data_IF_356962568193
#
_entry.id   IF_356962568193
#
_cell.length_a   1.000
_cell.length_b   1.000
_cell.length_c   1.000
_cell.angle_alpha   90.00
_cell.angle_beta   90.00
_cell.angle_gamma   90.00
#
_symmetry.space_group_name_H-M   'P 1'
#
loop_
_entity.id
_entity.type
_entity.pdbx_description
1 polymer ?
#
# COMPACT_ATOMS: atom_id res chain seq x y z
N UNK A 1 -17.07 2.38 11.81
CA UNK A 1 -16.01 2.31 12.34
C UNK A 1 -15.17 3.34 12.42
N UNK A 2 -14.65 4.77 13.17
CA UNK A 2 -14.01 6.19 12.97
C UNK A 2 -12.61 5.92 13.44
N UNK A 3 -11.89 7.00 12.84
CA UNK A 3 -10.32 6.69 13.14
C UNK A 3 -10.28 7.35 13.92
N UNK A 4 -9.14 6.47 15.17
CA UNK A 4 -8.85 7.14 16.12
C UNK A 4 -8.18 8.71 16.02
N UNK A 5 -7.49 9.11 17.00
CA UNK A 5 -6.63 10.46 17.04
C UNK A 5 -5.53 10.82 16.12
N UNK A 6 -4.50 9.62 16.35
CA UNK A 6 -3.36 9.72 16.29
C UNK A 6 -3.52 9.11 14.72
N UNK A 7 -4.61 7.97 14.18
CA UNK A 7 -4.93 7.97 12.77
C UNK A 7 -5.48 8.76 12.06
N UNK A 8 -5.74 10.09 12.76
CA UNK A 8 -6.47 11.30 11.76
C UNK A 8 -5.14 11.81 11.86
N UNK A 9 -4.76 12.28 12.89
CA UNK A 9 -3.52 12.83 12.56
C UNK A 9 -2.11 12.67 11.15
N UNK A 10 -2.42 10.88 11.13
CA UNK A 10 -1.22 10.72 10.01
C UNK A 10 -2.12 11.27 8.49
N UNK A 11 -3.26 11.41 9.11
CA UNK A 11 -4.29 11.76 7.73
C UNK A 11 -4.41 13.01 7.25
N UNK A 12 -3.89 14.15 8.45
CA UNK A 12 -3.97 15.29 8.14
C UNK A 12 -2.60 15.93 7.87
N UNK A 13 -1.36 14.83 8.50
CA UNK A 13 -0.04 15.22 8.00
C UNK A 13 0.48 14.86 6.03
N UNK A 14 -0.66 13.87 5.79
CA UNK A 14 -0.25 13.66 4.47
C UNK A 14 -1.25 14.65 3.46
N UNK A 15 -2.55 14.99 3.91
CA UNK A 15 -3.60 16.16 2.91
C UNK A 15 -2.24 17.18 2.69
N UNK A 16 -1.91 17.82 4.59
CA UNK A 16 -0.99 18.82 4.18
C UNK A 16 0.55 18.79 3.14
N UNK A 17 0.88 17.66 3.47
CA UNK A 17 1.78 16.88 1.94
C UNK A 17 1.40 17.39 0.52
N UNK A 18 0.00 16.34 0.44
CA UNK A 18 -0.70 16.93 -1.12
C UNK A 18 -0.66 17.99 -0.99
N UNK A 19 -1.23 18.96 -0.19
CA UNK A 19 -1.14 20.51 -0.65
C UNK A 19 0.01 21.04 -1.10
N UNK A 20 1.24 20.86 -0.31
CA UNK A 20 2.22 21.19 -0.56
C UNK A 20 2.83 21.18 -1.73
N UNK A 21 3.19 19.48 -1.98
CA UNK A 21 3.32 19.10 -3.46
C UNK A 21 2.72 19.87 -4.39
N UNK A 22 1.16 20.10 -4.44
CA UNK A 22 0.61 20.70 -5.48
C UNK A 22 0.98 21.97 -5.73
N UNK A 23 1.49 22.53 -5.07
CA UNK A 23 1.94 24.08 -4.36
C UNK A 23 3.24 24.17 -5.02
N UNK A 24 4.04 23.59 -4.76
CA UNK A 24 5.40 23.58 -5.36
C UNK A 24 5.97 22.72 -6.34
N UNK A 25 4.90 21.82 -6.75
CA UNK A 25 5.42 20.65 -8.20
C UNK A 25 6.62 19.99 -7.99
N UNK A 26 7.19 20.03 -6.89
CA UNK A 26 8.56 19.33 -6.42
C UNK A 26 8.36 18.50 -4.70
N UNK A 27 8.43 16.92 -4.86
CA UNK A 27 8.69 16.19 -3.84
C UNK A 27 9.80 16.67 -2.44
N UNK A 28 10.68 16.84 -3.20
CA UNK A 28 11.98 17.71 -2.21
C UNK A 28 11.57 18.76 -1.82
N UNK A 29 10.80 19.86 -2.29
CA UNK A 29 10.68 21.14 -1.75
C UNK A 29 9.20 21.19 -0.86
N UNK A 30 8.23 20.50 -1.11
CA UNK A 30 7.16 19.76 -0.47
C UNK A 30 7.62 19.33 0.92
N UNK A 31 8.19 17.98 0.75
CA UNK A 31 9.10 17.83 2.54
C UNK A 31 9.72 18.68 2.92
N UNK A 32 10.55 19.18 2.27
CA UNK A 32 11.05 20.59 3.12
C UNK A 32 9.94 21.10 4.02
N UNK A 33 9.09 21.86 2.76
CA UNK A 33 7.85 22.80 3.85
C UNK A 33 7.58 22.03 4.82
N UNK A 34 6.79 20.84 4.44
CA UNK A 34 6.36 19.96 5.38
C UNK A 34 7.07 19.76 6.38
N UNK A 35 8.66 20.12 6.82
CA UNK A 35 8.81 19.49 8.53
C UNK A 35 9.25 20.87 8.85
N UNK A 36 9.47 21.99 7.67
CA UNK A 36 9.59 23.49 8.28
C UNK A 36 8.39 23.93 8.93
N UNK A 37 7.08 23.76 8.53
CA UNK A 37 5.93 24.36 9.27
C UNK A 37 5.92 23.49 10.98
N UNK A 38 6.20 21.90 10.79
CA UNK A 38 6.29 21.39 11.65
C UNK A 38 7.19 21.77 12.89
N UNK A 39 7.64 22.62 12.85
CA UNK A 39 9.28 22.96 13.85
C UNK A 39 10.20 22.17 14.11
N UNK A 40 10.30 21.01 13.84
CA UNK A 40 10.63 19.71 13.78
C UNK A 40 12.02 19.77 13.04
N UNK A 41 12.89 19.37 13.24
CA UNK A 41 14.52 18.78 12.47
C UNK A 41 14.11 17.98 11.59
N UNK A 42 14.21 18.39 10.27
CA UNK A 42 14.26 17.08 8.92
C UNK A 42 14.74 15.58 9.52
N UNK A 43 14.13 15.10 9.05
CA UNK A 43 14.69 13.76 9.29
C UNK A 43 16.06 13.04 8.47
N UNK A 44 15.65 14.11 7.40
CA UNK A 44 16.95 13.93 6.28
C UNK A 44 16.77 14.67 4.93
N UNK A 45 16.95 14.75 3.94
CA UNK A 45 17.03 14.79 3.01
C UNK A 45 15.86 13.92 1.97
N UNK A 46 14.88 14.74 1.57
CA UNK A 46 13.89 13.84 0.38
C UNK A 46 14.72 13.24 -0.38
N UNK A 47 14.61 11.63 -0.17
CA UNK A 47 15.36 10.40 -1.43
C UNK A 47 14.16 10.55 -2.14
N UNK A 48 14.52 10.62 -3.74
CA UNK A 48 14.04 10.11 -4.68
C UNK A 48 14.73 8.89 -4.95
N UNK A 49 13.71 8.11 -4.53
CA UNK A 49 13.85 6.43 -4.55
C UNK A 49 13.57 6.09 -6.44
N UNK A 50 12.58 6.61 -6.85
CA UNK A 50 11.85 6.42 -8.20
C UNK A 50 11.74 7.97 -8.89
N UNK A 51 12.89 8.42 -9.87
CA UNK A 51 12.84 9.39 -10.38
C UNK A 51 11.40 10.47 -10.65
N UNK A 52 10.87 10.61 -10.10
CA UNK A 52 9.45 11.94 -10.93
C UNK A 52 8.49 11.29 -9.92
N UNK A 53 8.33 10.19 -9.31
CA UNK A 53 7.35 9.31 -8.36
C UNK A 53 7.47 9.78 -6.74
N UNK A 54 6.62 10.80 -6.42
CA UNK A 54 6.07 11.13 -4.84
C UNK A 54 6.19 9.96 -4.11
N UNK A 55 7.10 9.19 -2.93
CA UNK A 55 7.38 8.30 -2.41
C UNK A 55 7.10 8.93 -0.51
N UNK A 56 6.18 8.34 -0.34
CA UNK A 56 6.28 8.48 1.83
C UNK A 56 6.01 7.48 2.73
N UNK A 57 6.62 8.01 3.28
CA UNK A 57 6.15 6.55 4.78
C UNK A 57 5.54 7.54 5.90
N UNK A 58 4.41 6.26 6.32
CA UNK A 58 3.82 6.39 7.66
C UNK A 58 4.77 5.26 8.30
N UNK A 59 5.42 5.80 9.65
CA UNK A 59 5.66 5.13 11.08
C UNK A 59 4.79 4.77 11.33
N UNK A 60 3.91 3.64 11.75
CA UNK A 60 3.12 3.13 12.47
C UNK A 60 3.68 1.84 13.23
N UNK A 61 3.16 1.87 14.71
CA UNK A 61 3.93 0.40 14.66
C UNK A 61 3.11 -0.73 14.65
N UNK A 62 3.43 -2.07 14.82
CA UNK A 62 2.32 -3.57 14.34
C UNK A 62 0.83 -3.18 15.52
N UNK A 63 0.28 -3.36 15.07
CA UNK A 63 -1.68 -3.35 15.91
C UNK A 63 -1.73 -1.62 15.74
N UNK A 64 -0.95 -0.70 15.04
CA UNK A 64 -2.20 0.53 14.93
C UNK A 64 -2.59 1.01 14.02
N UNK A 65 -3.70 -0.19 13.45
CA UNK A 65 -4.00 -0.70 12.54
C UNK A 65 -3.62 0.31 11.15
N UNK A 66 -2.68 0.19 10.22
CA UNK A 66 -1.60 0.46 8.82
C UNK A 66 -3.05 0.33 8.04
N UNK A 67 -3.71 -0.98 7.86
CA UNK A 67 -4.28 -0.98 6.80
C UNK A 67 -5.55 -0.13 6.39
N UNK A 68 -5.83 0.05 8.20
CA UNK A 68 -6.91 1.20 7.95
C UNK A 68 -6.60 2.68 7.71
N UNK A 69 -5.44 3.18 7.53
CA UNK A 69 -4.68 4.27 7.77
C UNK A 69 -4.80 4.50 6.20
N UNK A 70 -4.20 3.28 5.42
CA UNK A 70 -4.00 3.06 4.16
C UNK A 70 -5.55 3.50 3.59
N UNK A 71 -6.68 2.25 3.58
CA UNK A 71 -8.19 2.65 2.99
C UNK A 71 -8.63 3.94 3.00
N UNK A 72 -7.89 5.07 4.00
CA UNK A 72 -8.34 6.32 4.48
C UNK A 72 -7.26 7.17 3.45
N UNK A 73 -6.56 6.82 3.06
CA UNK A 73 -5.09 7.67 2.63
C UNK A 73 -5.25 7.94 0.84
N UNK A 74 -6.05 6.72 0.35
CA UNK A 74 -6.47 6.58 -0.92
C UNK A 74 -7.00 7.35 -1.72
N UNK A 75 -8.23 7.78 -1.66
CA UNK A 75 -9.09 8.80 -1.67
C UNK A 75 -8.53 10.65 -1.68
N UNK A 76 -7.78 10.86 -0.31
CA UNK A 76 -6.63 11.79 -0.76
C UNK A 76 -5.85 12.37 -1.95
N UNK A 77 -4.99 11.08 -2.26
CA UNK A 77 -4.08 10.71 -2.83
C UNK A 77 -4.54 11.00 -4.07
N UNK A 78 -5.39 10.26 -4.59
CA UNK A 78 -6.25 10.44 -6.18
C UNK A 78 -7.04 11.79 -6.37
N UNK A 79 -7.23 12.13 -5.59
CA UNK A 79 -7.58 13.75 -5.30
C UNK A 79 -6.86 14.72 -5.65
N UNK A 80 -5.58 14.58 -5.19
CA UNK A 80 -4.28 15.31 -5.27
C UNK A 80 -3.51 15.41 -6.53
N UNK A 81 -3.92 13.64 -7.43
CA UNK A 81 -3.04 13.59 -8.55
C UNK A 81 -4.38 13.38 -9.76
N UNK A 82 -5.37 14.69 -10.00
CA UNK A 82 -5.91 14.39 -11.24
C UNK A 82 -5.63 14.33 -12.45
N UNK A 83 -4.13 14.32 -12.93
CA UNK A 83 -3.51 13.85 -14.17
C UNK A 83 -3.54 11.83 -13.77
N UNK A 84 -4.07 11.06 -13.39
CA UNK A 84 -4.28 9.48 -13.38
C UNK A 84 -5.57 9.04 -13.90
N UNK A 85 -4.86 8.99 -14.90
CA UNK A 85 -6.09 8.30 -16.22
C UNK A 85 -7.72 6.78 -15.68
N UNK A 86 -6.95 6.35 -14.54
CA UNK A 86 -7.48 4.94 -14.11
C UNK A 86 -6.87 5.45 -12.20
N UNK A 87 -8.00 4.68 -11.51
CA UNK A 87 -7.88 4.50 -10.41
C UNK A 87 -7.72 3.28 -9.52
N UNK A 88 -6.33 2.91 -10.04
CA UNK A 88 -5.45 2.04 -9.93
C UNK A 88 -4.95 2.07 -8.77
N UNK A 89 -5.17 1.02 -7.64
CA UNK A 89 -4.13 0.46 -6.64
C UNK A 89 -3.75 -0.57 -6.68
N UNK A 90 -1.93 -0.64 -6.41
CA UNK A 90 -1.62 -2.09 -5.95
C UNK A 90 -0.96 -2.02 -4.75
N UNK A 91 -1.69 -3.27 -3.95
CA UNK A 91 -1.24 -3.41 -2.47
C UNK A 91 -0.65 -4.68 -2.16
N UNK A 92 0.81 -4.15 -2.09
CA UNK A 92 1.69 -5.33 -1.89
C UNK A 92 2.18 -5.53 -0.25
N UNK A 93 1.93 -6.33 -0.13
CA UNK A 93 1.74 -7.59 1.21
C UNK A 93 2.77 -8.57 1.30
N UNK A 94 3.44 -8.64 2.41
CA UNK A 94 4.73 -9.40 2.92
C UNK A 94 4.55 -10.93 2.52
N UNK A 95 3.24 -11.10 2.82
CA UNK A 95 3.37 -13.15 2.34
C UNK A 95 1.75 -13.12 2.00
N UNK A 96 2.01 -14.56 1.70
CA UNK A 96 0.25 -14.31 0.89
C UNK A 96 -0.75 -14.99 2.31
N UNK A 97 0.06 -15.39 3.68
CA UNK A 97 -1.05 -15.07 4.36
C UNK A 97 -2.44 -13.87 5.19
N UNK A 98 -0.86 -12.94 4.60
CA UNK A 98 -1.19 -11.25 5.11
C UNK A 98 -2.16 -10.87 3.53
N UNK A 99 -2.06 -11.36 2.57
CA UNK A 99 -2.78 -11.27 1.15
C UNK A 99 -3.90 -12.15 1.14
N UNK A 100 -4.31 -13.29 1.84
CA UNK A 100 -5.75 -13.71 1.81
C UNK A 100 -6.48 -13.44 3.17
N UNK A 101 -5.84 -12.51 3.59
CA UNK A 101 -6.70 -11.58 5.33
C UNK A 101 -7.18 -10.37 4.50
N UNK A 102 -5.97 -9.56 3.90
CA UNK A 102 -5.96 -8.62 3.27
C UNK A 102 -7.56 -8.20 2.07
N UNK A 103 -7.31 -9.18 1.05
CA UNK A 103 -8.35 -9.48 0.02
C UNK A 103 -9.24 -9.64 0.61
N UNK A 104 -9.60 -10.81 2.00
CA UNK A 104 -10.83 -10.88 2.44
C UNK A 104 -11.26 -9.85 3.02
N UNK A 105 -10.65 -8.98 3.60
CA UNK A 105 -11.30 -7.76 4.09
C UNK A 105 -11.30 -6.78 3.59
N UNK A 106 -11.22 -6.60 2.36
CA UNK A 106 -11.21 -5.51 1.42
C UNK A 106 -12.38 -6.02 0.63
N UNK A 107 -12.74 -7.46 0.11
CA UNK A 107 -13.71 -7.92 -0.47
C UNK A 107 -14.79 -7.54 0.32
N UNK A 108 -14.92 -7.68 1.87
CA UNK A 108 -16.17 -8.19 2.33
C UNK A 108 -16.78 -6.86 2.63
N UNK A 109 -17.66 -6.42 2.23
CA UNK A 109 -18.70 -5.44 2.12
C UNK A 109 -18.80 -4.83 4.04
N UNK A 110 -19.36 -6.08 4.41
CA UNK A 110 -19.45 -5.91 6.50
C UNK A 110 -18.13 -4.76 6.75
N UNK A 111 -16.98 -5.34 6.42
CA UNK A 111 -15.86 -5.00 6.72
C UNK A 111 -15.15 -3.39 6.59
N UNK A 112 -14.74 -3.08 8.14
CA UNK A 112 -14.30 -1.30 8.07
C UNK A 112 -13.81 -0.76 7.23
N UNK A 113 -13.09 -1.33 6.76
CA UNK A 113 -11.52 -1.27 5.39
C UNK A 113 -12.43 -1.03 4.57
N UNK A 114 -13.32 -2.28 3.39
CA UNK A 114 -14.08 -2.37 3.10
C UNK A 114 -15.09 -0.83 2.54
N UNK A 115 -16.16 -0.84 3.80
CA UNK A 115 -16.88 0.35 4.03
C UNK A 115 -16.43 1.91 3.96
N UNK A 116 -15.08 2.12 4.42
CA UNK A 116 -14.44 3.32 3.77
C UNK A 116 -14.22 3.62 2.59
N UNK A 117 -13.04 2.48 1.74
CA UNK A 117 -13.17 2.51 0.55
C UNK A 117 -14.65 2.73 -0.51
N UNK A 118 -15.40 1.49 -0.06
CA UNK A 118 -17.15 2.08 -0.61
C UNK A 118 -17.57 3.69 -0.45
N UNK A 119 -17.52 4.55 0.54
CA UNK A 119 -17.55 5.30 0.95
C UNK A 119 -17.10 6.69 0.09
N UNK A 120 -15.54 6.91 -0.02
CA UNK A 120 -14.86 7.34 -0.59
C UNK A 120 -15.59 7.17 -2.47
N UNK A 121 -15.82 6.02 -2.86
CA UNK A 121 -15.69 5.62 -4.32
C UNK A 121 -17.25 5.34 -4.38
N UNK A 122 -18.31 5.57 -3.81
CA UNK A 122 -19.51 5.95 -4.44
C UNK A 122 -19.40 4.06 -4.71
N UNK A 123 -19.17 3.59 -3.71
CA UNK A 123 -19.10 1.52 -3.99
C UNK A 123 -18.88 1.00 -5.26
N UNK A 124 -18.25 1.95 -6.07
CA UNK A 124 -17.64 1.19 -7.04
C UNK A 124 -16.00 1.04 -6.99
N UNK A 125 -16.16 -0.08 -6.62
CA UNK A 125 -14.80 -0.82 -5.66
C UNK A 125 -14.91 -2.17 -6.54
N UNK A 126 -13.64 -2.69 -6.69
CA UNK A 126 -13.29 -3.51 -7.37
C UNK A 126 -12.22 -4.38 -6.51
N UNK A 127 -12.02 -5.24 -5.88
CA UNK A 127 -10.85 -6.05 -5.20
C UNK A 127 -10.35 -7.42 -6.05
N UNK A 128 -8.90 -7.24 -6.38
CA UNK A 128 -8.51 -8.42 -7.28
C UNK A 128 -7.18 -8.90 -6.51
N UNK A 129 -7.26 -10.26 -6.39
CA UNK A 129 -6.16 -11.37 -6.44
C UNK A 129 -5.52 -11.47 -7.82
N UNK A 130 -4.03 -11.77 -7.62
CA UNK A 130 -3.15 -12.66 -8.93
C UNK A 130 -4.11 -12.93 -9.87
N UNK A 131 -4.85 -14.43 -9.17
CA UNK A 131 -5.17 -15.27 -10.35
C UNK A 131 -7.04 -14.91 -11.13
N UNK A 132 -7.36 -13.82 -10.52
CA UNK A 132 -8.16 -13.10 -10.96
C UNK A 132 -7.94 -11.97 -12.02
N UNK A 133 -6.82 -11.44 -11.67
CA UNK A 133 -6.31 -10.49 -12.72
C UNK A 133 -5.89 -11.56 -14.25
N UNK A 134 -4.92 -13.12 -14.14
CA UNK A 134 -4.58 -13.68 -15.09
C UNK A 134 -5.80 -13.97 -15.58
N UNK A 135 -7.22 -14.66 -15.45
CA UNK A 135 -8.07 -14.81 -15.60
C UNK A 135 -9.23 -14.05 -16.52
N UNK A 136 -8.82 -12.61 -16.31
CA UNK A 136 -9.22 -11.37 -16.57
C UNK A 136 -10.49 -11.18 -15.98
N UNK A 137 -11.08 -11.86 -14.96
CA UNK A 137 -12.06 -12.07 -13.89
C UNK A 137 -12.87 -10.79 -13.27
N UNK A 138 -13.67 -9.71 -13.87
CA UNK A 138 -14.71 -8.77 -13.82
C UNK A 138 -12.86 -7.11 -14.23
N UNK A 139 -12.11 -7.90 -14.58
CA UNK A 139 -10.99 -6.89 -15.01
C UNK A 139 -10.83 -6.93 -16.60
N UNK A 140 -11.01 -5.75 -16.80
CA UNK A 140 -11.13 -5.34 -18.28
C UNK A 140 -11.21 -3.10 -18.43
N UNK A 141 -10.83 -3.36 -19.48
CA UNK A 141 -10.38 -1.61 -19.67
C UNK A 141 -11.93 -1.09 -19.47
N UNK A 142 -12.79 -1.20 -19.58
CA UNK A 142 -14.26 -0.26 -18.97
C UNK A 142 -14.03 -0.60 -17.23
N UNK A 143 -13.62 -1.53 -16.74
CA UNK A 143 -13.70 -1.72 -15.50
C UNK A 143 -12.70 -0.30 -14.30
N UNK A 144 -11.58 -0.79 -15.06
CA UNK A 144 -10.22 -0.32 -14.48
C UNK A 144 -10.70 1.33 -14.37
N UNK A 145 -11.23 1.84 -15.77
CA UNK A 145 -11.96 3.46 -16.15
C UNK A 145 -12.80 3.89 -14.95
N UNK A 146 -14.10 2.78 -14.57
CA UNK A 146 -14.92 3.59 -14.48
C UNK A 146 -15.02 3.24 -12.78
N UNK A 147 -14.42 2.39 -12.11
CA UNK A 147 -14.10 1.65 -10.76
C UNK A 147 -12.64 2.09 -9.86
N UNK A 148 -12.76 1.76 -8.91
CA UNK A 148 -11.44 1.95 -8.19
C UNK A 148 -11.26 0.39 -7.85
N UNK A 149 -9.91 -0.13 -8.77
CA UNK A 149 -9.53 -1.24 -8.66
C UNK A 149 -8.65 -1.44 -8.07
N UNK A 150 -8.69 -2.75 -6.71
CA UNK A 150 -7.26 -2.70 -5.98
C UNK A 150 -7.05 -3.67 -6.35
N UNK A 151 -5.82 -4.39 -6.29
CA UNK A 151 -4.94 -5.78 -6.90
C UNK A 151 -3.92 -5.98 -5.79
N UNK A 152 -4.85 -6.71 -4.70
CA UNK A 152 -3.77 -7.15 -3.82
C UNK A 152 -2.95 -8.33 -4.41
N UNK A 153 -1.45 -8.06 -4.10
CA UNK A 153 -0.35 -8.76 -4.11
C UNK A 153 0.55 -9.27 -3.36
N UNK A 154 1.57 -10.26 -3.37
CA UNK A 154 2.73 -10.24 -2.56
C UNK A 154 3.58 -10.61 -3.12
N UNK A 155 4.92 -9.93 -2.23
CA UNK A 155 6.38 -9.63 -2.95
C UNK A 155 6.15 -10.47 -4.07
N UNK A 156 6.35 -12.24 -3.63
CA UNK A 156 6.98 -13.22 -4.67
C UNK A 156 5.90 -12.94 -6.16
N UNK A 157 4.77 -12.63 -5.98
CA UNK A 157 3.66 -12.53 -6.91
C UNK A 157 4.54 -12.27 -8.89
N UNK A 158 5.98 -11.39 -8.29
CA UNK A 158 6.47 -11.08 -9.83
C UNK A 158 7.61 -11.13 -9.41
N UNK A 159 8.32 -11.69 -8.28
CA UNK A 159 9.82 -11.88 -7.84
C UNK A 159 10.14 -13.69 -8.56
N UNK A 160 11.39 -14.10 -9.04
CA UNK A 160 11.85 -15.01 -9.16
C UNK A 160 11.78 -16.32 -10.64
N UNK A 161 11.82 -17.30 -10.63
CA UNK A 161 11.90 -17.52 -11.83
C UNK A 161 11.17 -18.79 -11.83
N UNK A 162 9.91 -18.83 -10.96
CA UNK A 162 9.02 -20.04 -11.00
C UNK A 162 8.11 -19.45 -12.03
N UNK A 163 6.79 -21.24 -12.32
CA UNK A 163 6.25 -20.41 -13.70
C UNK A 163 5.12 -19.93 -13.17
N UNK A 164 4.40 -19.96 -11.83
CA UNK A 164 3.42 -19.07 -11.62
C UNK A 164 3.97 -17.17 -11.75
N UNK A 165 4.60 -16.89 -11.45
CA UNK A 165 5.58 -15.72 -11.58
C UNK A 165 5.68 -15.52 -13.09
N UNK A 166 6.13 -16.15 -13.66
CA UNK A 166 6.50 -15.95 -15.42
C UNK A 166 5.22 -15.69 -15.97
N UNK A 167 3.94 -16.44 -15.34
CA UNK A 167 2.74 -15.81 -16.16
C UNK A 167 2.08 -14.50 -16.10
N UNK A 168 2.94 -13.69 -15.08
CA UNK A 168 2.73 -12.55 -14.98
C UNK A 168 3.48 -11.85 -16.10
N UNK A 169 4.01 -12.18 -16.94
CA UNK A 169 4.97 -11.68 -17.77
C UNK A 169 4.76 -12.24 -19.68
N UNK A 170 4.51 -13.28 -19.31
CA UNK A 170 3.56 -13.70 -20.52
C UNK A 170 2.49 -13.44 -21.03
N UNK A 171 2.44 -13.64 -22.52
CA UNK A 171 1.34 -13.30 -23.46
C UNK A 171 0.02 -13.73 -22.53
N UNK A 172 -1.18 -13.05 -22.37
CA UNK A 172 -2.28 -13.11 -21.63
C UNK A 172 -3.87 -12.76 -22.79
N UNK A 173 -3.78 -13.83 -23.50
CA UNK A 173 -5.35 -13.61 -24.04
C UNK A 173 -6.43 -13.28 -23.57
N UNK A 174 -6.52 -13.23 -22.03
CA UNK A 174 -7.89 -12.71 -21.28
C UNK A 174 -7.77 -11.44 -21.09
N UNK A 175 -7.04 -10.85 -20.90
CA UNK A 175 -6.06 -9.39 -21.00
C UNK A 175 -6.33 -8.34 -22.51
N UNK A 176 -6.10 -9.37 -23.63
CA UNK A 176 -5.74 -8.57 -25.15
C UNK A 176 -6.84 -7.49 -25.06
N UNK A 177 -7.53 -7.34 -24.77
CA UNK A 177 -8.71 -6.15 -25.13
C UNK A 177 -7.94 -4.51 -24.28
N UNK A 178 -6.71 -5.02 -23.05
CA UNK A 178 -6.42 -3.62 -22.48
C UNK A 178 -5.71 -3.41 -23.75
N UNK A 179 -4.69 -4.27 -24.22
CA UNK A 179 -3.67 -3.58 -25.39
C UNK A 179 -4.24 -2.99 -26.64
N UNK A 180 -6.10 -3.23 -27.12
CA UNK A 180 -6.52 -2.48 -28.01
C UNK A 180 -6.86 -1.37 -27.28
N UNK A 181 -7.18 -0.76 -26.12
CA UNK A 181 -7.53 0.08 -25.64
C UNK A 181 -6.39 1.11 -24.94
N UNK A 182 -5.51 0.72 -24.50
CA UNK A 182 -4.28 1.42 -23.54
C UNK A 182 -3.47 1.59 -24.98
N UNK A 183 -3.14 1.09 -25.97
CA UNK A 183 -2.26 0.97 -27.29
C UNK A 183 -0.77 0.31 -26.69
N UNK A 184 0.31 1.05 -27.32
CA UNK A 184 1.22 0.57 -26.79
C UNK A 184 1.85 1.17 -25.43
N UNK A 185 3.12 0.80 -24.57
CA UNK A 185 2.78 1.10 -23.41
C UNK A 185 4.29 2.14 -23.82
N UNK A 186 4.13 2.86 -22.99
CA UNK A 186 5.57 4.24 -23.10
C UNK A 186 6.36 3.83 -22.29
N UNK A 187 6.25 2.87 -21.78
CA UNK A 187 7.34 2.33 -20.78
C UNK A 187 7.24 0.63 -21.21
N UNK A 188 7.13 0.10 -21.73
CA UNK A 188 7.76 -1.31 -21.72
C UNK A 188 8.75 -1.86 -21.16
N UNK A 189 8.05 -2.88 -20.10
CA UNK A 189 8.98 -3.64 -19.09
C UNK A 189 9.83 -4.60 -19.91
N UNK A 190 10.76 -5.05 -19.80
CA UNK A 190 11.97 -5.95 -20.40
C UNK A 190 11.32 -7.68 -20.18
N UNK A 191 11.52 -8.41 -21.13
CA UNK A 191 10.88 -9.62 -20.85
C UNK A 191 9.19 -9.96 -20.80
N UNK A 192 8.05 -8.75 -20.57
CA UNK A 192 6.84 -8.68 -20.61
C UNK A 192 6.36 -8.59 -21.77
N UNK A 193 5.59 -9.50 -22.49
CA UNK A 193 4.37 -9.27 -23.62
C UNK A 193 3.51 -7.83 -23.44
N UNK A 194 3.21 -7.45 -24.19
CA UNK A 194 2.29 -6.38 -24.69
C UNK A 194 1.12 -6.46 -23.83
N UNK A 195 0.44 -7.71 -23.79
CA UNK A 195 -1.14 -8.52 -23.28
C UNK A 195 -0.63 -8.85 -21.65
N UNK A 196 0.83 -8.70 -21.31
CA UNK A 196 0.92 -9.78 -19.78
C UNK A 196 0.37 -8.76 -18.71
N UNK A 197 0.16 -9.71 -17.86
CA UNK A 197 -0.55 -8.97 -16.38
C UNK A 197 0.20 -7.76 -16.09
N UNK A 198 1.79 -8.00 -15.89
CA UNK A 198 2.78 -6.66 -15.29
C UNK A 198 2.61 -5.53 -16.31
N UNK A 199 2.53 -5.91 -17.43
CA UNK A 199 2.82 -4.84 -18.77
C UNK A 199 1.23 -3.80 -18.42
N UNK A 200 0.51 -4.58 -18.22
CA UNK A 200 -1.46 -3.83 -17.89
C UNK A 200 -1.12 -3.57 -16.92
N UNK A 201 -0.52 -3.67 -15.49
CA UNK A 201 -0.56 -3.11 -14.51
C UNK A 201 0.24 -1.82 -14.64
N UNK A 202 1.73 -1.85 -15.26
CA UNK A 202 2.46 -0.89 -15.71
C UNK A 202 1.60 0.66 -16.28
N UNK A 203 0.78 0.06 -17.20
CA UNK A 203 0.21 1.31 -18.09
C UNK A 203 -1.28 1.78 -17.66
N UNK A 204 -2.01 1.33 -15.91
CA UNK A 204 -2.53 1.77 -15.86
C UNK A 204 -2.45 3.06 -14.52
N UNK A 205 -0.60 3.01 -14.16
CA UNK A 205 0.29 4.19 -13.60
C UNK A 205 -0.63 3.80 -12.00
N UNK A 206 -0.48 3.06 -11.24
CA UNK A 206 -1.11 2.69 -9.89
C UNK A 206 -0.87 3.81 -9.09
N UNK A 207 -1.43 3.52 -7.84
CA UNK A 207 -1.12 4.05 -6.54
C UNK A 207 -0.33 2.91 -5.79
N UNK A 208 0.88 2.75 -5.66
CA UNK A 208 1.00 1.39 -5.10
C UNK A 208 1.40 1.54 -2.96
N UNK A 209 0.78 0.78 -2.71
CA UNK A 209 0.61 0.88 -1.41
C UNK A 209 1.70 -0.38 -0.69
N UNK A 210 2.73 -0.27 -0.29
CA UNK A 210 3.62 -0.82 0.21
C UNK A 210 3.44 -1.89 1.80
N UNK A 211 2.84 -2.29 1.79
CA UNK A 211 2.44 -2.81 3.42
C UNK A 211 4.05 -3.52 4.29
N UNK A 212 4.37 -3.43 5.30
CA UNK A 212 5.83 -3.84 5.77
C UNK A 212 6.93 -3.83 5.25
N UNK A 213 7.13 -2.19 4.32
CA UNK A 213 8.18 -2.51 3.74
C UNK A 213 9.38 -2.78 3.73
N UNK A 214 9.98 -2.99 5.17
CA UNK A 214 10.97 -3.50 5.94
C UNK A 214 11.43 -4.97 5.15
N UNK A 215 10.46 -5.65 4.41
CA UNK A 215 10.43 -6.87 4.28
C UNK A 215 11.41 -6.80 2.56
N UNK A 216 10.67 -5.25 1.71
CA UNK A 216 11.24 -5.24 0.75
C UNK A 216 12.81 -4.97 0.52
N UNK A 217 13.53 -5.90 0.77
CA UNK A 217 15.03 -5.18 1.03
C UNK A 217 16.09 -5.45 0.13
N UNK A 218 15.33 -5.38 -1.48
CA UNK A 218 16.70 -5.94 -2.30
C UNK A 218 16.39 -4.62 -3.48
N UNK A 219 17.75 -4.93 -4.46
CA UNK A 219 17.69 -4.60 -5.54
C UNK A 219 16.23 -5.04 -6.64
N UNK A 220 16.18 -5.56 -6.53
CA UNK A 220 14.95 -6.49 -7.18
C UNK A 220 13.66 -5.52 -6.62
N UNK A 221 13.26 -5.53 -5.68
CA UNK A 221 12.44 -4.88 -5.22
C UNK A 221 12.27 -3.19 -5.81
N UNK A 222 13.25 -2.63 -5.94
CA UNK A 222 13.06 -1.32 -6.40
C UNK A 222 13.03 -1.73 -7.80
N UNK A 223 13.51 -2.21 -8.64
CA UNK A 223 13.27 -2.86 -10.04
C UNK A 223 11.50 -2.93 -10.41
N UNK A 224 11.18 -4.18 -9.53
CA UNK A 224 9.82 -4.62 -9.82
C UNK A 224 8.79 -3.16 -9.18
N UNK A 225 9.14 -2.12 -8.40
CA UNK A 225 8.01 -1.40 -7.71
C UNK A 225 8.49 0.04 -9.04
N UNK A 226 9.57 -0.11 -9.68
CA UNK A 226 9.74 1.18 -11.01
C UNK A 226 8.57 0.34 -12.49
N UNK A 227 8.80 -0.97 -12.24
CA UNK A 227 8.29 -1.63 -13.11
C UNK A 227 6.48 -1.32 -13.00
N UNK A 228 5.85 -1.22 -11.87
CA UNK A 228 4.71 -1.13 -11.62
C UNK A 228 4.40 0.86 -12.09
N UNK A 229 5.43 0.96 -12.46
CA UNK A 229 5.09 2.67 -13.11
C UNK A 229 4.20 3.72 -12.40
N UNK A 230 4.45 3.71 -10.77
CA UNK A 230 3.39 3.80 -10.17
C UNK A 230 3.24 5.89 -10.36
N UNK A 231 1.85 6.30 -9.75
CA UNK A 231 1.65 7.30 -9.82
C UNK A 231 2.04 7.98 -8.75
N UNK A 232 2.32 7.31 -7.25
CA UNK A 232 2.55 7.53 -6.00
C UNK A 232 2.72 6.17 -4.96
N UNK A 233 4.23 6.09 -4.31
CA UNK A 233 4.46 5.26 -3.62
C UNK A 233 3.70 5.65 -1.96
N UNK A 234 3.03 5.00 -1.36
CA UNK A 234 2.83 4.45 0.09
C UNK A 234 3.60 3.86 0.91
N UNK A 235 4.43 3.96 1.57
CA UNK A 235 5.16 3.03 2.56
C UNK A 235 4.53 2.94 4.33
N UNK A 236 3.99 1.72 4.34
CA UNK A 236 3.48 1.50 5.88
C UNK A 236 4.14 0.31 6.61
N UNK A 237 4.98 1.17 7.53
CA UNK A 237 5.90 0.41 8.37
C UNK A 237 5.90 0.83 9.84
N UNK A 238 6.33 -0.34 10.80
CA UNK A 238 6.89 -0.47 12.36
C UNK A 238 8.10 0.53 11.93
N UNK A 239 9.03 -0.14 11.34
CA UNK A 239 10.22 0.14 11.42
C UNK A 239 11.13 0.13 9.91
N UNK A 240 10.80 1.99 10.14
CA UNK A 240 11.53 2.53 8.55
C UNK A 240 12.48 2.03 8.12
N UNK A 241 13.16 2.30 7.05
CA UNK A 241 14.41 2.12 6.58
C UNK A 241 15.01 3.75 6.78
N UNK A 242 15.89 3.80 6.78
CA UNK A 242 17.20 5.65 6.50
C UNK A 242 16.78 6.38 5.94
N UNK A 243 16.85 5.71 4.54
CA UNK A 243 16.19 5.96 3.22
C UNK A 243 14.88 6.53 3.25
N UNK A 244 13.52 6.54 4.17
CA UNK A 244 12.50 6.31 3.92
C UNK A 244 12.19 7.84 4.16
N UNK A 245 11.08 8.48 3.37
CA UNK A 245 11.15 10.19 3.70
C UNK A 245 9.00 9.60 4.34
N UNK A 246 9.66 9.80 5.64
CA UNK A 246 8.61 9.75 6.69
C UNK A 246 8.15 11.00 6.76
N UNK A 247 6.57 11.43 6.97
CA UNK A 247 5.95 12.25 7.08
C UNK A 247 4.90 12.35 8.19
N UNK A 248 4.74 10.56 8.99
CA UNK A 248 4.27 11.02 10.39
C UNK A 248 4.48 9.49 11.04
N UNK A 249 4.53 9.83 12.08
CA UNK A 249 4.95 9.11 13.37
C UNK A 249 3.85 8.81 14.30
N UNK A 250 3.60 7.71 14.50
CA UNK A 250 3.05 7.24 15.46
C UNK A 250 4.05 6.32 16.39
N UNK A 251 3.67 6.87 17.68
CA UNK A 251 4.50 6.26 18.96
C UNK A 251 3.66 4.92 19.85
N UNK A 252 4.41 4.40 20.89
CA UNK A 252 3.63 3.91 21.53
C UNK A 252 2.81 4.45 22.54
N UNK A 253 2.72 5.78 23.11
CA UNK A 253 2.48 6.42 24.02
C UNK A 253 1.22 6.67 23.57
N UNK A 254 0.97 6.87 22.07
CA UNK A 254 -0.28 7.11 21.16
C UNK A 254 -1.13 5.94 20.98
N UNK A 255 -0.38 4.82 21.03
CA UNK A 255 -1.57 3.75 20.76
C UNK A 255 -2.09 3.22 22.42
N UNK A 256 -1.35 3.49 23.09
CA UNK A 256 -1.08 3.48 24.57
C UNK A 256 -2.92 3.88 25.17
N UNK A 257 -2.97 5.17 25.03
CA UNK A 257 -3.64 6.18 25.21
C UNK A 257 -5.23 6.06 24.11
N UNK A 258 -5.00 5.34 23.05
CA UNK A 258 -6.20 5.14 22.26
C UNK A 258 -6.67 3.12 22.56
N UNK A 259 -6.14 2.85 23.39
CA UNK A 259 -6.26 0.97 23.90
C UNK A 259 -6.08 0.56 22.32
N UNK A 260 -5.17 0.52 22.00
CA UNK A 260 -4.02 0.13 20.61
C UNK A 260 -3.19 -0.63 21.33
N UNK A 261 -2.78 -0.99 22.28
CA UNK A 261 -1.86 -1.72 22.60
C UNK A 261 -1.95 -3.20 22.74
N UNK A 262 -1.34 -4.07 22.20
CA UNK A 262 -1.60 -5.34 22.14
C UNK A 262 -1.79 -5.65 23.94
N UNK A 263 -2.26 -6.33 24.54
CA UNK A 263 -1.78 -6.31 26.38
C UNK A 263 -0.13 -7.25 26.36
N UNK A 264 0.26 -7.07 27.35
CA UNK A 264 1.86 -7.20 27.41
C UNK A 264 1.54 -9.12 27.63
N UNK A 265 1.68 -10.06 27.01
CA UNK A 265 2.12 -11.64 27.57
C UNK A 265 3.03 -10.98 28.53
N UNK A 266 3.08 -11.83 29.52
CA UNK A 266 3.65 -11.97 30.87
C UNK A 266 3.92 -13.72 30.33
N UNK A 267 5.34 -14.12 30.42
CA UNK A 267 5.42 -15.71 30.30
C UNK A 267 6.36 -16.08 31.55
N UNK A 268 5.57 -16.69 32.45
CA UNK A 268 6.42 -17.10 33.50
C UNK A 268 6.93 -18.45 33.07
N UNK A 269 8.07 -18.88 33.62
CA UNK A 269 8.87 -20.31 33.65
C UNK A 269 9.14 -20.51 34.90
N UNK A 270 8.24 -21.91 34.83
CA UNK A 270 7.79 -23.07 36.31
C UNK A 270 8.14 -24.12 36.18
N UNK A 271 8.95 -24.16 37.12
CA UNK A 271 9.24 -26.30 37.04
C UNK A 271 7.97 -27.23 37.24
N UNK A 272 6.61 -26.73 37.01
CA UNK A 272 5.39 -27.85 37.36
C UNK A 272 4.44 -27.00 36.46
N UNK A 273 3.89 -27.96 35.89
CA UNK A 273 2.33 -27.58 35.32
C UNK A 273 1.24 -27.01 36.19
N UNK A 274 1.68 -27.55 37.24
CA UNK A 274 0.74 -26.89 38.95
C UNK A 274 0.79 -25.72 39.16
N UNK A 275 1.90 -24.99 39.31
CA UNK A 275 1.78 -23.60 38.94
C UNK A 275 1.55 -22.94 38.18
N UNK A 276 2.04 -23.61 36.69
CA UNK A 276 1.27 -22.68 35.68
C UNK A 276 -0.39 -22.35 35.63
N UNK A 277 -0.63 -23.50 35.93
CA UNK A 277 -2.07 -23.15 36.11
C UNK A 277 -2.71 -22.42 36.84
N UNK A 278 -2.17 -22.23 38.62
CA UNK A 278 -2.72 -21.34 39.94
C UNK A 278 -2.64 -19.93 39.10
N UNK A 279 -1.08 -19.64 38.68
CA UNK A 279 -0.56 -18.46 37.81
C UNK A 279 -1.99 -17.66 37.24
N UNK A 280 -2.21 -18.81 36.39
CA UNK A 280 -2.88 -18.64 35.36
C UNK A 280 -4.62 -18.09 35.71
N UNK A 281 -4.88 -18.77 37.18
CA UNK A 281 -6.20 -18.40 37.68
C UNK A 281 -6.14 -17.25 38.38
N UNK A 282 -4.81 -16.79 38.54
CA UNK A 282 -4.86 -15.58 39.83
C UNK A 282 -4.62 -14.27 39.09
N UNK A 283 -4.48 -14.08 37.73
CA UNK A 283 -4.63 -13.64 36.61
C UNK A 283 -5.52 -12.55 35.95
#
# INVERSE_FOLDING_TARGET
MGLKSYQKKVIADLTRYLELLNETKSDAAAFRLFWQEKSAPTLGLYQNVIPGVPNLCFKVPTGGGKTFIACNAVRPIFDALPATKTKAVVWLVPSDAILTQTAKALKDTSHPYRQKIDVDFGGRVEVYTKQELLNGQNFNPTAVTEQLSVMVLSYDSFRGRGKEVLKAYQENSNLAEFAKVLGKPDSPIEKADETALFQIINQLNPLVIVDESHHARSELSLEMLENFNPCFVLDLTATPKKESNIISYVDAVQLKNEHMVKLPVIVYNRDSQSEVLIDAIDL
#
